data_IF_409193330465
#
_entry.id   IF_409193330465
#
_cell.length_a   1.000
_cell.length_b   1.000
_cell.length_c   1.000
_cell.angle_alpha   90.00
_cell.angle_beta   90.00
_cell.angle_gamma   90.00
#
_symmetry.space_group_name_H-M   'P 1'
#
loop_
_entity.id
_entity.type
_entity.pdbx_description
1 polymer ?
#
# COMPACT_ATOMS: atom_id res chain seq x y z
N UNK A 1 6.02 -23.26 -2.61
CA UNK A 1 7.02 -24.38 -2.24
C UNK A 1 6.77 -25.76 -1.87
N UNK A 2 5.72 -25.67 -1.64
CA UNK A 2 4.60 -26.88 -1.91
C UNK A 2 4.91 -27.52 -2.20
N UNK A 3 4.64 -27.62 -3.84
CA UNK A 3 4.49 -28.26 -5.07
C UNK A 3 5.55 -28.56 -5.66
N UNK A 4 6.77 -27.31 -5.23
CA UNK A 4 8.39 -28.29 -5.46
C UNK A 4 9.03 -29.26 -4.32
N UNK A 5 8.36 -29.03 -3.04
CA UNK A 5 8.92 -30.17 -1.91
C UNK A 5 8.04 -30.93 -2.26
N UNK A 6 7.55 -31.41 -2.62
CA UNK A 6 6.18 -32.36 -2.80
C UNK A 6 7.11 -33.04 -4.11
N UNK A 7 8.03 -32.46 -4.58
CA UNK A 7 8.45 -33.24 -6.07
C UNK A 7 9.82 -33.66 -5.85
N UNK A 8 10.28 -33.28 -4.25
CA UNK A 8 11.56 -33.81 -4.08
C UNK A 8 12.40 -32.68 -4.41
N UNK A 9 12.02 -31.52 -4.53
CA UNK A 9 13.17 -30.41 -4.81
C UNK A 9 13.29 -29.95 -4.09
N UNK A 10 14.82 -29.74 -3.35
CA UNK A 10 15.22 -28.57 -2.01
C UNK A 10 15.16 -27.19 -2.33
N UNK A 11 14.30 -26.35 -1.42
CA UNK A 11 14.04 -24.92 -2.11
C UNK A 11 14.53 -23.95 -0.58
N UNK A 12 15.31 -22.99 -0.92
CA UNK A 12 15.78 -22.34 0.61
C UNK A 12 15.36 -20.83 0.25
N UNK A 13 14.42 -20.07 1.44
CA UNK A 13 13.96 -18.57 1.03
C UNK A 13 15.52 -18.12 1.92
N UNK A 14 15.74 -16.82 0.85
CA UNK A 14 16.71 -15.88 1.18
C UNK A 14 15.82 -14.64 1.39
N UNK A 15 15.00 -14.25 2.86
CA UNK A 15 14.56 -13.01 2.95
C UNK A 15 15.12 -11.60 2.55
N UNK A 16 14.35 -10.72 1.59
CA UNK A 16 14.97 -9.45 1.17
C UNK A 16 14.10 -8.08 2.02
N UNK A 17 14.31 -7.23 1.40
CA UNK A 17 13.93 -5.83 2.27
C UNK A 17 12.42 -5.94 1.29
N UNK A 18 11.16 -5.68 2.09
CA UNK A 18 10.25 -5.58 1.15
C UNK A 18 9.92 -3.40 0.79
N UNK A 19 9.27 -3.80 0.14
CA UNK A 19 9.10 -2.13 -0.59
C UNK A 19 8.72 -1.12 0.60
N UNK A 20 7.69 -1.27 1.29
CA UNK A 20 7.17 -0.80 1.96
C UNK A 20 8.47 -0.78 2.98
N UNK A 21 9.30 -1.02 3.54
CA UNK A 21 10.39 -0.62 4.83
C UNK A 21 11.73 0.17 3.69
N UNK A 22 11.54 -0.48 2.26
CA UNK A 22 12.62 0.27 1.47
C UNK A 22 12.33 1.57 1.63
N UNK A 23 10.95 1.98 0.88
CA UNK A 23 10.75 3.05 0.78
C UNK A 23 10.61 4.06 1.93
N UNK A 24 9.46 3.82 3.08
CA UNK A 24 9.82 3.84 4.01
C UNK A 24 10.97 4.74 4.82
N UNK A 25 11.94 3.75 4.77
CA UNK A 25 13.69 4.64 4.58
C UNK A 25 14.13 5.65 4.11
N UNK A 26 13.27 5.66 2.81
CA UNK A 26 14.29 6.75 1.82
C UNK A 26 13.25 7.77 1.61
N UNK A 27 12.26 7.56 2.04
CA UNK A 27 11.28 9.37 1.95
C UNK A 27 11.53 9.81 3.64
N UNK A 28 12.50 8.99 4.90
CA UNK A 28 12.36 9.11 6.50
C UNK A 28 10.95 9.41 6.52
N UNK A 29 10.18 8.57 6.26
CA UNK A 29 8.18 8.53 6.84
C UNK A 29 8.84 7.04 8.07
N UNK A 30 8.54 6.74 9.32
CA UNK A 30 8.77 6.03 10.18
C UNK A 30 7.20 5.48 10.39
N UNK A 31 7.52 3.59 9.89
CA UNK A 31 6.19 3.10 9.65
C UNK A 31 5.63 3.18 11.26
N UNK A 32 6.15 2.71 11.95
CA UNK A 32 5.73 3.41 13.63
C UNK A 32 6.62 4.53 14.12
N UNK A 33 5.54 5.00 14.91
CA UNK A 33 5.97 6.40 15.77
C UNK A 33 5.03 6.52 17.01
N UNK A 34 5.99 6.58 17.90
CA UNK A 34 4.83 7.07 19.14
C UNK A 34 4.29 8.57 19.09
N UNK A 35 2.75 7.56 19.96
CA UNK A 35 1.94 9.02 19.71
C UNK A 35 1.18 9.51 18.19
N UNK A 36 1.43 8.37 16.90
CA UNK A 36 1.28 8.69 15.75
C UNK A 36 0.69 7.57 15.20
N UNK A 37 1.59 6.09 15.17
CA UNK A 37 1.22 4.90 14.50
C UNK A 37 1.92 3.77 15.84
N UNK A 38 1.50 2.77 16.50
CA UNK A 38 1.84 1.82 17.01
C UNK A 38 2.08 0.57 16.81
N UNK A 39 1.57 0.41 15.31
CA UNK A 39 1.07 -0.83 14.29
C UNK A 39 1.24 -0.35 12.94
N UNK A 40 1.41 -1.62 12.56
CA UNK A 40 1.80 -1.49 10.94
C UNK A 40 0.74 -2.63 9.90
N UNK A 41 0.13 -1.92 9.10
CA UNK A 41 -0.59 -3.50 8.25
C UNK A 41 -0.52 -2.97 7.12
N UNK A 42 0.20 -4.56 6.45
CA UNK A 42 0.33 -4.57 5.08
C UNK A 42 -0.66 -5.22 4.27
N UNK A 43 -1.33 -4.75 3.38
CA UNK A 43 -2.73 -4.90 2.52
C UNK A 43 -2.37 -5.09 1.35
N UNK A 44 -3.37 -5.57 0.76
CA UNK A 44 -3.19 -5.94 -0.83
C UNK A 44 -4.82 -5.34 -1.51
N UNK A 45 -4.24 -4.01 -2.50
CA UNK A 45 -5.25 -3.56 -2.77
C UNK A 45 -6.33 -4.23 -4.30
N UNK A 46 -6.13 -5.46 -4.34
CA UNK A 46 -6.69 -6.08 -5.49
C UNK A 46 -6.98 -7.36 -4.75
N UNK A 47 -8.14 -7.89 -4.77
CA UNK A 47 -8.79 -9.06 -4.60
C UNK A 47 -8.40 -10.03 -6.00
N UNK A 48 -7.95 -11.55 -5.20
CA UNK A 48 -7.61 -12.59 -6.03
C UNK A 48 -9.10 -13.01 -6.58
N UNK A 49 -9.97 -12.68 -6.65
CA UNK A 49 -11.35 -13.46 -7.16
C UNK A 49 -11.51 -12.46 -8.44
N UNK A 50 -11.46 -11.76 -8.94
CA UNK A 50 -11.48 -11.33 -10.19
C UNK A 50 -12.73 -10.00 -10.02
N UNK A 51 -12.81 -9.59 -9.07
CA UNK A 51 -14.15 -8.78 -8.84
C UNK A 51 -13.41 -7.39 -8.76
N UNK A 52 -14.33 -6.46 -9.34
CA UNK A 52 -13.43 -4.94 -9.44
C UNK A 52 -13.47 -4.86 -7.24
N UNK A 53 -14.02 -4.76 -6.52
CA UNK A 53 -14.46 -4.52 -5.16
C UNK A 53 -13.35 -4.63 -4.46
N UNK A 54 -12.20 -3.85 -4.18
CA UNK A 54 -11.41 -4.43 -3.17
C UNK A 54 -11.39 -4.85 -1.73
N UNK A 55 -12.78 -5.39 -1.89
CA UNK A 55 -12.85 -6.14 -0.39
C UNK A 55 -12.45 -6.84 0.67
N UNK A 56 -11.07 -6.90 0.56
CA UNK A 56 -10.35 -7.26 1.25
C UNK A 56 -9.36 -6.34 2.77
N UNK A 57 -9.16 -4.76 1.70
CA UNK A 57 -8.94 -4.03 3.07
C UNK A 57 -10.02 -3.86 3.86
N UNK A 58 -10.39 -4.74 4.67
CA UNK A 58 -11.59 -4.98 5.64
C UNK A 58 -12.19 -3.63 5.68
N UNK A 59 -13.44 -3.58 6.33
CA UNK A 59 -13.76 -2.91 7.15
C UNK A 59 -13.20 -2.33 8.87
N UNK A 60 -11.96 -3.56 9.30
CA UNK A 60 -11.82 -3.12 10.22
C UNK A 60 -10.18 -2.46 10.12
N UNK A 61 -10.07 -2.09 8.34
CA UNK A 61 -8.92 -1.70 8.26
C UNK A 61 -8.75 -0.18 8.35
N UNK A 62 -9.19 0.65 8.80
CA UNK A 62 -9.63 2.16 9.18
C UNK A 62 -9.16 2.18 10.71
N UNK A 63 -7.50 2.18 11.17
CA UNK A 63 -7.37 2.55 12.24
C UNK A 63 -6.43 3.35 12.13
N UNK A 64 -6.70 4.89 13.03
CA UNK A 64 -5.93 5.69 13.29
C UNK A 64 -4.94 5.43 13.56
N UNK A 65 -4.44 4.90 14.68
CA UNK A 65 -3.01 4.64 15.46
C UNK A 65 -2.37 3.36 14.98
N UNK A 66 -2.40 3.25 13.12
CA UNK A 66 -1.67 2.12 12.53
C UNK A 66 -1.43 2.84 11.27
N UNK A 67 -0.18 2.80 10.73
CA UNK A 67 0.48 3.00 9.17
C UNK A 67 -0.03 1.84 8.16
N UNK A 68 -0.98 2.40 7.25
CA UNK A 68 -1.23 1.06 6.43
C UNK A 68 -0.87 1.81 5.28
N UNK A 69 -0.01 -0.28 4.90
CA UNK A 69 0.66 -0.33 3.66
C UNK A 69 0.04 -0.86 3.06
N UNK A 70 -0.45 -0.54 1.54
CA UNK A 70 -1.69 -1.06 0.72
C UNK A 70 -0.06 -1.42 -0.41
N UNK A 71 -0.46 -2.32 -0.70
CA UNK A 71 0.52 -3.04 -1.87
C UNK A 71 -0.54 -3.01 -3.15
N UNK A 72 -0.21 -3.15 -4.71
CA UNK A 72 -1.10 -3.24 -5.73
C UNK A 72 -2.29 -2.67 -5.40
N UNK A 73 -1.94 -0.92 -4.69
CA UNK A 73 -3.39 -0.05 -4.31
C UNK A 73 -3.85 0.71 -5.66
N UNK A 74 -2.67 1.33 -6.70
CA UNK A 74 -2.39 2.03 -7.35
C UNK A 74 -3.74 2.25 -8.19
N UNK A 75 -4.24 0.78 -9.32
CA UNK A 75 -5.26 1.04 -10.00
C UNK A 75 -6.73 1.32 -9.27
N UNK A 76 -6.92 1.16 -7.89
CA UNK A 76 -7.90 0.80 -6.87
C UNK A 76 -7.89 1.58 -6.17
N UNK A 77 -7.15 2.91 -6.15
CA UNK A 77 -7.02 4.08 -5.35
C UNK A 77 -8.02 4.83 -4.95
N UNK A 78 -8.69 5.16 -6.12
CA UNK A 78 -10.08 6.34 -5.56
C UNK A 78 -10.83 5.29 -4.85
N UNK A 79 -11.40 4.06 -5.02
CA UNK A 79 -12.46 3.27 -4.63
C UNK A 79 -11.81 2.47 -2.62
N UNK A 80 -10.42 3.10 -2.65
CA UNK A 80 -9.61 2.26 -1.76
C UNK A 80 -10.53 3.60 -0.74
N UNK A 81 -9.28 4.90 -1.32
CA UNK A 81 -9.81 5.64 -0.06
C UNK A 81 -10.85 6.34 -0.13
N UNK A 82 -11.60 6.21 -0.70
CA UNK A 82 -13.56 6.60 -0.61
C UNK A 82 -14.23 5.47 0.82
N UNK A 83 -13.70 4.43 0.86
CA UNK A 83 -13.46 2.75 1.58
C UNK A 83 -13.35 2.91 3.18
N UNK A 84 -11.45 3.40 3.13
CA UNK A 84 -11.17 3.84 4.20
C UNK A 84 -11.71 5.05 5.22
N UNK A 85 -12.14 6.23 4.14
CA UNK A 85 -12.75 7.38 4.86
C UNK A 85 -14.24 6.69 5.28
N UNK A 86 -15.43 5.93 4.69
CA UNK A 86 -16.25 5.64 5.23
C UNK A 86 -16.11 4.87 6.60
N UNK A 87 -15.03 3.94 6.47
CA UNK A 87 -14.78 3.06 7.92
C UNK A 87 -14.18 3.80 9.04
N UNK A 88 -14.09 5.28 9.06
CA UNK A 88 -13.40 5.89 10.16
C UNK A 88 -12.24 6.43 9.76
N UNK A 89 -11.21 6.52 8.77
CA UNK A 89 -10.01 6.90 8.41
C UNK A 89 -10.40 8.73 8.46
N UNK A 90 -9.64 9.81 8.94
CA UNK A 90 -9.81 10.87 8.75
C UNK A 90 -9.61 11.16 6.92
N UNK A 91 -10.38 11.69 6.33
CA UNK A 91 -9.98 12.29 4.94
C UNK A 91 -8.73 13.50 4.72
N UNK A 92 -8.44 13.81 5.77
CA UNK A 92 -7.38 14.41 6.05
C UNK A 92 -5.87 13.81 6.12
N UNK A 93 -6.01 12.54 6.44
CA UNK A 93 -5.26 11.61 7.12
C UNK A 93 -4.03 11.69 5.65
N UNK A 94 -2.85 11.81 6.64
CA UNK A 94 -1.62 12.16 5.95
C UNK A 94 -1.21 10.93 4.59
N UNK A 95 -0.86 11.23 3.53
CA UNK A 95 -0.65 9.97 2.72
C UNK A 95 0.37 9.62 1.72
N UNK A 96 0.88 8.65 1.40
CA UNK A 96 1.81 8.72 -0.38
C UNK A 96 1.58 7.78 -0.80
N UNK A 97 1.39 7.93 -2.17
CA UNK A 97 1.68 6.99 -2.83
C UNK A 97 2.76 6.98 -3.75
N UNK A 98 3.65 6.04 -3.83
CA UNK A 98 4.66 5.50 -4.23
C UNK A 98 4.71 4.01 -5.45
N UNK A 99 5.89 5.27 -6.25
CA UNK A 99 5.62 4.03 -7.63
C UNK A 99 7.25 3.62 -8.05
N UNK A 100 8.00 2.54 -8.12
CA UNK A 100 8.82 2.70 -8.65
C UNK A 100 10.13 2.95 -7.27
N UNK A 101 9.79 2.66 -6.12
CA UNK A 101 10.35 2.91 -5.22
C UNK A 101 11.55 2.52 -4.90
N UNK A 102 12.90 3.41 -3.98
CA UNK A 102 14.03 2.77 -4.18
C UNK A 102 14.63 2.81 -5.48
N UNK A 103 14.11 3.07 -6.70
CA UNK A 103 14.82 3.65 -8.15
C UNK A 103 15.33 4.34 -8.27
N UNK A 104 16.42 4.73 -9.20
CA UNK A 104 16.10 6.42 -10.06
C UNK A 104 14.99 6.79 -10.75
N UNK A 105 13.88 5.74 -11.38
CA UNK A 105 12.85 5.91 -11.63
C UNK A 105 12.02 6.57 -10.69
N UNK A 106 11.81 6.25 -9.07
CA UNK A 106 11.09 6.91 -8.40
C UNK A 106 10.44 7.62 -8.48
N UNK A 107 8.68 7.80 -8.19
CA UNK A 107 7.50 8.77 -8.36
C UNK A 107 6.87 8.42 -7.37
N UNK A 108 6.73 9.99 -6.74
CA UNK A 108 5.94 9.82 -5.26
C UNK A 108 5.19 11.17 -5.20
N UNK A 109 4.44 10.99 -4.54
CA UNK A 109 2.91 11.76 -4.45
C UNK A 109 2.50 11.75 -3.09
N UNK A 110 2.66 13.11 -2.51
CA UNK A 110 2.34 13.14 -1.27
C UNK A 110 0.95 13.73 -0.90
N UNK A 111 -0.05 13.43 -0.19
CA UNK A 111 -1.74 14.06 -0.70
C UNK A 111 -2.09 13.95 0.76
N UNK A 112 -3.04 14.68 1.41
CA UNK A 112 -4.13 14.04 2.13
C UNK A 112 -5.26 12.82 1.39
N UNK A 113 -5.82 11.85 2.05
CA UNK A 113 -6.06 10.56 2.03
C UNK A 113 -7.33 10.80 1.03
N UNK A 114 -8.10 12.16 1.07
CA UNK A 114 -9.33 12.19 0.01
C UNK A 114 -8.62 12.66 -1.37
N UNK A 115 -7.86 13.59 -1.47
CA UNK A 115 -7.17 13.87 -2.56
C UNK A 115 -5.91 13.64 -3.26
N UNK A 116 -5.20 12.53 -2.87
CA UNK A 116 -4.58 11.41 -3.12
C UNK A 116 -4.63 10.32 -4.63
N UNK A 117 -5.58 9.99 -4.78
CA UNK A 117 -5.98 9.48 -6.25
C UNK A 117 -6.25 10.29 -7.54
N UNK A 118 -6.40 11.72 -6.62
CA UNK A 118 -6.70 12.95 -7.82
C UNK A 118 -5.54 13.30 -8.62
N UNK A 119 -4.78 13.69 -7.23
CA UNK A 119 -2.96 14.12 -7.24
C UNK A 119 -2.32 12.97 -7.91
N UNK A 120 -2.38 11.77 -7.85
CA UNK A 120 -1.88 10.66 -8.67
C UNK A 120 -1.54 10.92 -9.95
N UNK A 121 -3.37 10.72 -10.64
CA UNK A 121 -3.66 10.88 -11.81
C UNK A 121 -3.02 12.36 -12.52
N UNK A 122 -3.19 13.63 -11.94
CA UNK A 122 -2.61 14.37 -12.67
C UNK A 122 -1.05 14.05 -12.60
N UNK A 123 0.07 13.34 -12.52
CA UNK A 123 1.25 13.00 -12.37
C UNK A 123 1.17 12.05 -13.45
N UNK A 124 -0.07 11.58 -14.56
CA UNK A 124 0.02 10.89 -15.25
C UNK A 124 0.76 9.19 -14.90
N UNK A 125 0.38 8.90 -14.15
CA UNK A 125 0.43 7.28 -13.59
C UNK A 125 -0.05 6.13 -14.08
N UNK A 126 -1.04 6.73 -14.45
CA UNK A 126 -1.94 5.89 -15.16
C UNK A 126 -2.18 5.93 -16.45
N UNK A 127 -1.18 6.24 -17.44
CA UNK A 127 -0.72 6.50 -19.09
C UNK A 127 -0.13 5.15 -19.58
N UNK A 128 0.63 4.39 -19.32
CA UNK A 128 1.08 2.93 -19.44
C UNK A 128 0.56 1.54 -18.98
N UNK A 129 -0.59 1.40 -19.96
CA UNK A 129 -0.78 0.10 -19.89
C UNK A 129 -0.44 -0.56 -21.02
#
# INVERSE_FOLDING_TARGET
MDFLQQQGIQVKVIPGITAASGISAELGIPLTHRGVAISVRFLTGHSRKGGTDPLFVAENAADPDSTLVIYMGLSTLPSLAQKLIHNGLPPDTPAAAVERGTTPQQRTVFAELKDLAEKSKQQSWCRRH
#
